data_IF_637677196878
#
_entry.id   IF_637677196878
#
_cell.length_a   1.000
_cell.length_b   1.000
_cell.length_c   1.000
_cell.angle_alpha   90.00
_cell.angle_beta   90.00
_cell.angle_gamma   90.00
#
_symmetry.space_group_name_H-M   'P 1'
#
loop_
_entity.id
_entity.type
_entity.pdbx_description
1 polymer ?
#
# COMPACT_ATOMS: atom_id res chain seq x y z
N UNK A 1 -9.08 -29.05 -10.50
CA UNK A 1 -7.65 -28.06 -9.38
C UNK A 1 -8.69 -26.79 -9.18
N UNK A 2 -8.72 -26.99 -7.87
CA UNK A 2 -10.10 -25.43 -6.91
C UNK A 2 -8.79 -24.25 -6.73
N UNK A 3 -8.92 -23.32 -7.47
CA UNK A 3 -8.36 -22.03 -7.70
C UNK A 3 -8.58 -21.45 -5.86
N UNK A 4 -7.97 -21.22 -5.08
CA UNK A 4 -8.79 -20.47 -4.04
C UNK A 4 -8.16 -18.90 -4.64
N UNK A 5 -9.71 -18.20 -4.64
CA UNK A 5 -9.82 -16.95 -5.07
C UNK A 5 -9.48 -15.71 -3.90
N UNK A 6 -9.45 -16.75 -2.72
CA UNK A 6 -8.98 -15.59 -1.75
C UNK A 6 -7.76 -15.44 -1.24
N UNK A 7 -6.67 -16.28 -1.76
CA UNK A 7 -5.45 -15.63 -1.91
C UNK A 7 -5.14 -14.54 -2.71
N UNK A 8 -4.36 -14.06 -1.70
CA UNK A 8 -3.57 -12.76 -2.55
C UNK A 8 -3.84 -11.20 -2.40
N UNK A 9 -3.14 -10.20 -2.29
CA UNK A 9 -3.26 -9.08 -2.14
C UNK A 9 -4.97 -8.14 -3.09
N UNK A 10 -5.88 -8.23 -2.18
CA UNK A 10 -6.83 -7.27 -3.08
C UNK A 10 -6.00 -5.97 -3.20
N UNK A 11 -4.84 -5.67 -4.00
CA UNK A 11 -4.36 -4.35 -4.28
C UNK A 11 -4.91 -2.76 -4.67
N UNK A 12 -6.07 -2.97 -5.16
CA UNK A 12 -6.95 -1.64 -5.07
C UNK A 12 -7.75 -1.54 -3.79
N UNK A 13 -7.19 -2.52 -2.79
CA UNK A 13 -7.46 -1.58 -1.14
C UNK A 13 -6.34 -0.67 -0.38
N UNK A 14 -5.53 -1.10 -1.17
CA UNK A 14 -4.00 -0.55 -0.68
C UNK A 14 -3.98 0.85 -0.51
N UNK A 15 -3.94 1.40 0.61
CA UNK A 15 -4.05 3.01 1.48
C UNK A 15 -2.19 3.35 1.65
N UNK A 16 -1.47 4.15 1.06
CA UNK A 16 -0.39 4.54 1.22
C UNK A 16 -0.41 6.32 1.31
N UNK A 17 0.18 6.64 2.57
CA UNK A 17 -0.20 7.67 2.89
C UNK A 17 1.19 8.58 3.70
N UNK A 18 2.04 9.76 3.02
CA UNK A 18 3.10 10.21 3.69
C UNK A 18 2.72 11.63 4.21
N UNK A 19 2.97 11.85 5.90
CA UNK A 19 2.65 12.97 6.21
C UNK A 19 1.55 13.36 5.91
N UNK A 20 0.71 12.09 6.26
CA UNK A 20 -0.90 12.25 6.36
C UNK A 20 -1.57 12.50 4.26
N UNK A 21 -0.66 13.09 3.65
CA UNK A 21 -1.05 13.13 2.10
C UNK A 21 -1.23 11.56 1.37
N UNK A 22 -2.73 11.28 0.86
CA UNK A 22 -2.78 9.95 -0.07
C UNK A 22 -2.02 10.00 -1.28
N UNK A 23 -1.00 8.99 -1.75
CA UNK A 23 -0.03 9.24 -3.00
C UNK A 23 -0.81 7.91 -4.24
N UNK A 24 -0.01 8.32 -5.31
CA UNK A 24 -0.85 7.09 -5.93
C UNK A 24 0.00 5.57 -5.74
N UNK A 25 -0.94 4.54 -5.86
CA UNK A 25 -0.04 3.45 -5.58
C UNK A 25 -0.77 2.20 -7.26
N UNK A 26 0.48 1.88 -7.54
CA UNK A 26 0.49 0.87 -8.67
C UNK A 26 0.77 -0.52 -8.45
N UNK A 27 0.02 -1.73 -8.81
CA UNK A 27 0.76 -2.50 -8.25
C UNK A 27 0.88 -3.65 -9.83
N UNK A 28 1.34 -4.18 -9.91
CA UNK A 28 2.28 -4.44 -10.83
C UNK A 28 2.47 -6.17 -10.46
N UNK A 29 1.58 -6.52 -11.08
CA UNK A 29 0.76 -8.34 -10.99
C UNK A 29 2.22 -9.08 -11.67
N UNK A 30 2.78 -9.02 -12.52
CA UNK A 30 4.33 -9.76 -12.94
C UNK A 30 5.04 -9.59 -11.55
N UNK A 31 5.27 -8.44 -11.00
CA UNK A 31 6.53 -8.62 -9.93
C UNK A 31 5.80 -8.56 -8.87
N UNK A 32 4.50 -8.64 -8.84
CA UNK A 32 4.42 -9.27 -6.87
C UNK A 32 4.58 -7.31 -6.37
N UNK A 33 4.44 -6.35 -7.08
CA UNK A 33 5.00 -5.30 -6.50
C UNK A 33 4.09 -4.21 -6.08
N UNK A 34 4.13 -3.23 -5.01
CA UNK A 34 3.28 -2.28 -4.94
C UNK A 34 4.33 -1.45 -4.91
N UNK A 35 3.85 -0.18 -5.91
CA UNK A 35 4.56 0.73 -6.33
C UNK A 35 3.76 2.14 -5.86
N UNK A 36 4.52 3.09 -5.07
CA UNK A 36 3.76 4.26 -4.29
C UNK A 36 4.58 5.38 -4.85
N UNK A 37 3.97 6.33 -5.56
CA UNK A 37 4.55 7.89 -5.88
C UNK A 37 3.43 8.75 -4.93
N UNK A 38 4.24 9.69 -4.63
CA UNK A 38 3.48 11.18 -4.45
C UNK A 38 4.03 12.47 -5.10
N UNK A 39 3.18 12.85 -6.06
CA UNK A 39 4.16 13.74 -6.92
C UNK A 39 4.00 15.26 -5.73
N UNK A 40 5.09 15.87 -6.12
CA UNK A 40 5.33 17.20 -5.49
C UNK A 40 5.46 16.85 -3.77
N UNK A 41 5.85 15.39 -3.16
CA UNK A 41 6.39 15.09 -2.10
C UNK A 41 7.02 16.69 -1.82
N UNK A 42 7.27 17.25 -0.66
CA UNK A 42 7.75 18.15 -0.04
C UNK A 42 8.35 17.63 1.44
N UNK A 43 9.75 16.63 1.89
CA UNK A 43 9.97 16.16 2.77
C UNK A 43 9.94 17.20 3.86
N UNK A 44 9.65 16.99 4.99
CA UNK A 44 9.85 17.58 6.30
C UNK A 44 10.83 16.96 7.30
N UNK A 45 11.53 17.73 8.03
CA UNK A 45 12.72 17.14 9.30
C UNK A 45 11.70 15.76 9.68
N UNK A 46 11.18 15.76 9.84
CA UNK A 46 10.91 14.48 10.20
C UNK A 46 9.21 14.03 9.38
N UNK A 47 9.16 12.27 8.45
CA UNK A 47 8.02 12.19 8.02
C UNK A 47 7.70 11.04 8.47
N UNK A 48 6.29 10.77 8.50
CA UNK A 48 5.52 9.85 8.73
C UNK A 48 4.93 9.02 7.56
N UNK A 49 5.55 7.89 6.89
CA UNK A 49 4.70 6.84 6.31
C UNK A 49 3.53 5.76 7.06
N UNK A 50 2.43 5.93 6.28
CA UNK A 50 1.53 4.71 6.53
C UNK A 50 0.81 3.76 5.67
N UNK A 51 1.36 2.78 5.88
CA UNK A 51 0.41 1.73 4.93
C UNK A 51 -0.56 0.95 5.31
N UNK A 52 -1.14 0.78 4.70
CA UNK A 52 -2.52 -0.19 5.00
C UNK A 52 -2.46 -1.01 3.60
N UNK A 53 -2.99 -2.72 3.98
CA UNK A 53 -3.55 -3.23 2.84
C UNK A 53 -4.41 -4.68 3.01
N UNK A 54 -5.09 -4.44 2.86
CA UNK A 54 -6.17 -6.08 2.69
C UNK A 54 -5.95 -7.03 1.86
N UNK A 55 -5.84 -8.22 2.11
CA UNK A 55 -6.15 -9.22 1.50
C UNK A 55 -7.71 -9.62 0.74
N UNK A 56 -7.77 -10.61 -0.15
CA UNK A 56 -9.22 -10.91 -0.99
C UNK A 56 -10.42 -11.57 0.09
N UNK A 57 -9.81 -12.13 1.77
CA UNK A 57 -10.74 -12.84 2.54
C UNK A 57 -10.90 -11.45 3.39
N UNK A 58 -10.61 -10.12 2.93
CA UNK A 58 -11.00 -8.77 4.09
C UNK A 58 -9.86 -8.61 4.99
N UNK A 59 -8.64 -9.70 5.32
CA UNK A 59 -8.20 -9.36 6.46
C UNK A 59 -7.01 -8.26 5.96
N UNK A 60 -7.01 -6.97 7.21
CA UNK A 60 -6.34 -5.85 7.33
C UNK A 60 -5.17 -5.62 7.81
N UNK A 61 -3.17 -5.46 6.58
CA UNK A 61 -2.38 -5.76 7.75
C UNK A 61 -2.10 -4.06 7.38
N UNK A 62 -1.46 -3.28 8.76
CA UNK A 62 -0.98 -2.20 8.23
C UNK A 62 0.32 -2.12 9.59
N UNK A 63 1.01 -0.38 8.98
CA UNK A 63 2.47 -0.56 9.19
C UNK A 63 2.69 1.06 9.31
N UNK A 64 3.35 1.70 10.28
CA UNK A 64 4.11 2.87 10.33
C UNK A 64 5.19 3.37 10.12
N UNK A 65 6.06 4.01 9.83
CA UNK A 65 7.51 3.96 9.39
C UNK A 65 7.42 5.89 9.77
N UNK A 66 8.60 5.66 10.43
CA UNK A 66 9.00 7.21 11.05
C UNK A 66 10.52 7.30 10.54
N UNK A 67 10.76 8.69 10.29
CA UNK A 67 12.08 8.90 9.96
C UNK A 67 12.60 10.56 10.20
#
# INVERSE_FOLDING_TARGET
QVTDEETGIESSSAVFKVNGVRGIAEYDYEKDLLIYSLPGFDPNSSNTAYIEIKDKAGNTAQAIFEN
#
